data_IF_626927122698
#
_entry.id   IF_626927122698
#
_cell.length_a   1.000
_cell.length_b   1.000
_cell.length_c   1.000
_cell.angle_alpha   90.00
_cell.angle_beta   90.00
_cell.angle_gamma   90.00
#
_symmetry.space_group_name_H-M   'P 1'
#
loop_
_entity.id
_entity.type
_entity.pdbx_description
1 polymer ?
#
# COMPACT_ATOMS: atom_id res chain seq x y z
N UNK A 1 81.43 -37.64 -12.80
CA UNK A 1 80.27 -36.58 -12.45
C UNK A 1 79.42 -36.62 -14.24
N UNK A 2 79.15 -37.62 -15.08
CA UNK A 2 78.02 -37.34 -16.23
C UNK A 2 77.04 -38.44 -16.15
N UNK A 3 76.07 -38.27 -16.29
CA UNK A 3 74.78 -39.51 -16.67
C UNK A 3 74.01 -40.02 -15.38
N UNK A 4 73.88 -38.43 -14.42
CA UNK A 4 72.86 -38.79 -13.56
C UNK A 4 71.45 -37.57 -13.52
N UNK A 5 71.80 -36.85 -14.77
CA UNK A 5 70.91 -36.01 -14.52
C UNK A 5 69.68 -36.11 -15.92
N UNK A 6 69.70 -36.98 -16.63
CA UNK A 6 68.80 -37.80 -18.11
C UNK A 6 67.84 -38.56 -17.13
N UNK A 7 67.56 -39.10 -16.13
CA UNK A 7 66.73 -39.67 -15.44
C UNK A 7 66.11 -39.59 -14.82
N UNK A 8 66.38 -37.95 -14.21
CA UNK A 8 65.17 -37.23 -13.21
C UNK A 8 64.34 -36.00 -13.73
N UNK A 9 64.44 -36.14 -15.33
CA UNK A 9 63.78 -35.80 -15.96
C UNK A 9 62.44 -36.49 -16.97
N UNK A 10 62.79 -37.67 -16.55
CA UNK A 10 61.63 -38.78 -17.53
C UNK A 10 60.44 -39.20 -16.29
N UNK A 11 60.92 -38.91 -14.96
CA UNK A 11 59.99 -38.71 -14.04
C UNK A 11 59.18 -37.46 -13.36
N UNK A 12 59.09 -36.59 -14.36
CA UNK A 12 58.45 -35.06 -13.90
C UNK A 12 57.43 -35.47 -14.69
N UNK A 13 57.27 -35.89 -16.10
CA UNK A 13 56.39 -35.98 -17.21
C UNK A 13 55.84 -37.17 -16.68
N UNK A 14 55.09 -37.94 -15.79
CA UNK A 14 54.28 -38.80 -15.59
C UNK A 14 52.81 -38.38 -14.20
N UNK A 15 53.72 -37.10 -14.18
CA UNK A 15 52.21 -36.77 -13.28
C UNK A 15 50.75 -36.04 -13.83
N UNK A 16 50.80 -35.84 -15.05
CA UNK A 16 49.97 -35.07 -15.41
C UNK A 16 48.67 -35.44 -16.37
N UNK A 17 48.00 -36.45 -16.18
CA UNK A 17 47.52 -37.53 -16.26
C UNK A 17 46.61 -38.01 -15.34
N UNK A 18 46.26 -37.69 -14.62
CA UNK A 18 44.78 -37.81 -13.28
C UNK A 18 43.83 -36.27 -13.27
N UNK A 19 43.62 -35.23 -14.34
CA UNK A 19 42.25 -34.63 -14.44
C UNK A 19 41.38 -36.03 -14.46
N UNK A 20 40.81 -36.47 -13.26
CA UNK A 20 39.37 -36.79 -13.30
C UNK A 20 38.17 -36.31 -13.99
N UNK A 21 37.85 -36.73 -15.22
CA UNK A 21 36.46 -35.55 -15.76
C UNK A 21 35.83 -35.43 -14.38
N UNK A 22 35.73 -33.60 -14.22
CA UNK A 22 34.81 -33.72 -13.55
C UNK A 22 33.72 -33.92 -14.24
N UNK A 23 32.48 -35.23 -13.91
CA UNK A 23 31.51 -35.23 -14.34
C UNK A 23 30.37 -34.22 -13.45
N UNK A 24 30.38 -33.22 -14.67
CA UNK A 24 29.93 -31.91 -14.19
C UNK A 24 28.36 -32.45 -14.33
N UNK A 25 27.80 -32.95 -13.07
CA UNK A 25 26.18 -33.39 -12.81
C UNK A 25 25.70 -32.60 -13.65
N UNK A 26 25.12 -32.77 -14.68
CA UNK A 26 23.97 -31.69 -15.54
C UNK A 26 22.75 -31.65 -14.17
N UNK A 27 22.44 -31.27 -14.03
CA UNK A 27 21.41 -31.19 -13.35
C UNK A 27 20.26 -30.97 -14.18
N UNK A 28 19.33 -32.32 -13.69
CA UNK A 28 18.35 -32.51 -14.67
C UNK A 28 17.56 -31.22 -14.80
N UNK A 29 17.61 -30.89 -16.50
CA UNK A 29 16.34 -30.07 -16.43
C UNK A 29 15.27 -30.45 -15.71
N UNK A 30 14.68 -30.21 -15.14
CA UNK A 30 13.18 -30.34 -14.80
C UNK A 30 12.32 -29.55 -15.75
N UNK A 31 11.69 -30.10 -16.94
CA UNK A 31 10.85 -29.21 -17.61
C UNK A 31 9.72 -29.84 -16.96
N UNK A 32 9.09 -28.35 -15.64
CA UNK A 32 8.09 -28.45 -15.40
C UNK A 32 6.74 -27.84 -16.69
N UNK A 33 6.19 -29.15 -17.46
CA UNK A 33 5.19 -28.74 -18.24
C UNK A 33 3.72 -28.25 -17.13
N UNK A 34 4.00 -26.79 -17.06
CA UNK A 34 2.53 -26.64 -16.50
C UNK A 34 1.43 -26.62 -17.54
N UNK A 35 0.21 -27.70 -16.43
CA UNK A 35 -1.36 -27.39 -17.44
C UNK A 35 -1.31 -26.37 -17.64
N UNK A 36 -2.47 -26.69 -19.12
CA UNK A 36 -2.67 -24.98 -20.17
C UNK A 36 -4.38 -24.48 -18.93
N UNK A 37 -4.12 -23.61 -18.09
CA UNK A 37 -4.98 -23.56 -17.12
C UNK A 37 -4.99 -22.00 -17.90
N UNK A 38 -6.81 -22.19 -18.34
CA UNK A 38 -7.45 -20.79 -19.09
C UNK A 38 -8.39 -20.35 -17.98
N UNK A 39 -8.40 -19.06 -17.26
CA UNK A 39 -9.01 -18.48 -16.67
C UNK A 39 -10.77 -18.38 -17.53
N UNK A 40 -11.80 -18.31 -16.67
CA UNK A 40 -12.84 -18.51 -17.05
C UNK A 40 -14.16 -17.31 -16.46
N UNK A 41 -13.18 -16.49 -16.12
CA UNK A 41 -14.34 -15.48 -15.32
C UNK A 41 -13.26 -14.24 -14.83
N UNK A 42 -13.38 -13.43 -14.18
CA UNK A 42 -12.33 -12.43 -13.89
C UNK A 42 -13.11 -11.73 -12.64
N UNK A 43 -11.66 -11.17 -11.97
CA UNK A 43 -12.25 -10.69 -10.78
C UNK A 43 -13.37 -9.87 -10.79
N UNK A 44 -13.24 -8.82 -11.82
CA UNK A 44 -14.77 -7.85 -11.99
C UNK A 44 -16.16 -8.71 -12.05
N UNK A 45 -16.14 -9.70 -12.36
CA UNK A 45 -17.19 -10.36 -12.91
C UNK A 45 -17.36 -11.08 -11.66
N UNK A 46 -16.62 -11.64 -10.42
CA UNK A 46 -16.70 -12.26 -9.35
C UNK A 46 -17.23 -11.25 -8.45
N UNK A 47 -16.90 -9.77 -8.37
CA UNK A 47 -17.57 -8.66 -7.61
C UNK A 47 -18.79 -8.48 -7.97
N UNK A 48 -18.95 -8.46 -8.93
CA UNK A 48 -20.06 -8.57 -9.59
C UNK A 48 -21.36 -9.41 -9.20
N UNK A 49 -21.11 -10.64 -9.20
CA UNK A 49 -21.70 -11.94 -8.61
C UNK A 49 -22.51 -11.42 -7.40
N UNK A 50 -21.61 -10.75 -6.44
CA UNK A 50 -21.87 -10.52 -4.80
C UNK A 50 -22.71 -9.34 -5.05
N UNK A 51 -22.71 -8.03 -5.87
CA UNK A 51 -23.58 -7.29 -6.11
C UNK A 51 -25.28 -7.38 -6.42
N UNK A 52 -25.07 -8.16 -7.17
CA UNK A 52 -26.22 -8.82 -8.40
C UNK A 52 -27.31 -9.82 -7.04
N UNK A 53 -26.41 -9.87 -6.01
CA UNK A 53 -27.02 -11.13 -5.17
C UNK A 53 -27.91 -10.52 -4.49
N UNK A 54 -27.64 -9.10 -4.21
CA UNK A 54 -28.41 -8.37 -2.70
C UNK A 54 -28.04 -8.57 -1.58
N UNK A 55 -27.23 -9.82 -1.53
CA UNK A 55 -26.76 -10.12 0.11
C UNK A 55 -24.95 -9.44 0.75
N UNK A 56 -25.13 -9.41 1.94
CA UNK A 56 -23.62 -9.21 2.12
C UNK A 56 -22.41 -10.21 1.57
N UNK A 57 -22.74 -11.45 1.41
CA UNK A 57 -22.08 -12.57 1.27
C UNK A 57 -22.36 -13.33 -0.04
N UNK A 58 -22.06 -13.46 -0.87
CA UNK A 58 -22.23 -14.48 -2.04
C UNK A 58 -21.37 -16.05 -1.96
N UNK A 59 -21.49 -17.18 -2.20
CA UNK A 59 -21.42 -18.27 -2.26
C UNK A 59 -21.29 -18.87 -3.43
N UNK A 60 -19.99 -18.80 -4.00
CA UNK A 60 -19.96 -20.01 -5.35
C UNK A 60 -20.04 -21.70 -5.14
N UNK A 61 -20.82 -22.08 -5.89
CA UNK A 61 -21.31 -23.52 -5.62
C UNK A 61 -20.34 -24.55 -6.26
N UNK A 62 -19.77 -25.45 -5.20
CA UNK A 62 -18.88 -26.32 -5.39
C UNK A 62 -19.18 -27.46 -6.63
N UNK A 63 -20.38 -26.99 -8.02
CA UNK A 63 -19.71 -27.87 -8.84
C UNK A 63 -19.77 -26.39 -10.24
N UNK A 64 -19.24 -25.30 -9.86
CA UNK A 64 -18.23 -24.45 -10.70
C UNK A 64 -17.11 -24.66 -11.09
N UNK A 65 -16.66 -24.78 -12.01
CA UNK A 65 -15.58 -24.37 -12.59
C UNK A 65 -14.61 -23.56 -12.67
N UNK A 66 -15.48 -22.17 -12.01
CA UNK A 66 -15.02 -20.76 -12.79
C UNK A 66 -13.34 -20.74 -12.14
N UNK A 67 -12.60 -20.21 -12.85
CA UNK A 67 -11.28 -19.92 -12.48
C UNK A 67 -11.52 -18.70 -12.79
N UNK A 68 -10.67 -17.49 -11.74
CA UNK A 68 -9.82 -16.31 -11.75
C UNK A 68 -8.64 -16.00 -12.18
N UNK A 69 -8.22 -15.18 -12.75
CA UNK A 69 -6.40 -15.19 -12.63
C UNK A 69 -5.92 -13.73 -12.43
N UNK A 70 -4.98 -13.67 -11.60
CA UNK A 70 -4.64 -12.09 -11.52
C UNK A 70 -2.99 -12.22 -10.98
N UNK A 71 -2.24 -11.20 -10.81
CA UNK A 71 -1.10 -11.04 -10.20
C UNK A 71 -1.02 -10.10 -9.27
N UNK A 72 0.15 -11.14 -7.93
CA UNK A 72 0.14 -10.83 -6.90
C UNK A 72 0.92 -9.15 -6.88
N UNK A 73 0.14 -8.70 -6.09
CA UNK A 73 0.66 -6.99 -5.53
C UNK A 73 1.17 -7.05 -3.81
N UNK A 74 1.03 -7.70 -3.22
CA UNK A 74 0.98 -8.46 -1.99
C UNK A 74 2.33 -8.76 -1.72
N UNK A 75 3.22 -8.58 -0.51
CA UNK A 75 4.47 -9.01 0.34
C UNK A 75 4.40 -9.42 1.59
N UNK A 76 4.16 -9.95 2.07
CA UNK A 76 4.48 -10.63 3.49
C UNK A 76 5.63 -10.50 4.40
N UNK A 77 6.74 -10.17 3.33
CA UNK A 77 7.93 -10.20 3.93
C UNK A 77 8.89 -9.34 5.02
N UNK A 78 7.78 -8.21 4.29
CA UNK A 78 8.63 -6.74 5.59
C UNK A 78 7.47 -6.87 6.85
N UNK A 79 6.40 -7.67 6.85
CA UNK A 79 5.65 -7.84 7.81
C UNK A 79 3.94 -6.62 7.70
N UNK A 80 3.98 -6.20 6.62
CA UNK A 80 3.04 -5.26 6.83
C UNK A 80 1.80 -5.61 5.99
N UNK A 81 1.58 -7.00 5.31
CA UNK A 81 0.74 -7.95 5.10
C UNK A 81 0.31 -8.80 5.93
N UNK A 82 -0.83 -9.70 6.25
CA UNK A 82 -0.79 -10.37 7.56
C UNK A 82 -1.87 -11.46 7.04
N UNK A 83 -2.05 -13.23 6.75
CA UNK A 83 -2.47 -14.01 6.56
C UNK A 83 -3.76 -13.16 5.28
N UNK A 84 -2.84 -12.85 4.03
CA UNK A 84 -3.89 -12.21 2.40
C UNK A 84 -2.93 -12.31 1.76
N UNK A 85 -3.20 -12.56 0.35
CA UNK A 85 -2.63 -12.41 -0.78
C UNK A 85 -3.75 -11.28 -1.28
N UNK A 86 -2.97 -9.74 -1.94
CA UNK A 86 -3.74 -9.39 -2.90
C UNK A 86 -3.49 -9.23 -4.37
N UNK A 87 -4.77 -9.38 -5.04
CA UNK A 87 -3.98 -9.29 -6.63
C UNK A 87 -4.65 -8.64 -7.47
N UNK A 88 -4.23 -8.44 -8.71
CA UNK A 88 -5.31 -7.62 -9.11
C UNK A 88 -5.17 -8.15 -10.45
N UNK A 89 -6.11 -7.63 -11.36
CA UNK A 89 -6.64 -8.36 -12.95
C UNK A 89 -5.94 -8.41 -13.69
N UNK A 90 -4.90 -6.83 -13.89
CA UNK A 90 -3.42 -7.06 -14.73
C UNK A 90 -2.84 -6.81 -14.57
N UNK A 91 -0.98 -6.74 -15.20
CA UNK A 91 0.13 -6.46 -14.03
C UNK A 91 0.21 -4.89 -14.37
N UNK A 92 -0.39 -4.53 -15.44
CA UNK A 92 -0.33 -3.04 -16.09
C UNK A 92 -1.42 -2.27 -16.52
N UNK A 93 -2.30 -1.52 -15.69
CA UNK A 93 -3.29 -0.59 -15.52
C UNK A 93 -3.97 -1.31 -14.87
N UNK A 94 -4.05 -2.22 -13.95
CA UNK A 94 -5.52 -2.74 -13.53
C UNK A 94 -6.50 -1.82 -12.94
N UNK A 95 -7.68 -2.91 -13.67
CA UNK A 95 -9.31 -2.65 -13.30
C UNK A 95 -9.88 -2.87 -12.19
N UNK A 96 -9.22 -3.70 -10.99
CA UNK A 96 -9.84 -4.07 -10.27
C UNK A 96 -8.63 -5.04 -9.66
N UNK A 97 -8.73 -5.19 -8.03
CA UNK A 97 -8.31 -6.89 -7.65
C UNK A 97 -9.06 -6.85 -6.21
N UNK A 98 -8.44 -7.71 -5.71
CA UNK A 98 -9.14 -8.47 -4.46
C UNK A 98 -8.64 -9.42 -3.26
N UNK A 99 -8.92 -8.91 -2.27
CA UNK A 99 -8.03 -9.61 -1.04
C UNK A 99 -8.45 -11.14 -0.99
N UNK A 100 -7.25 -12.07 -0.58
CA UNK A 100 -7.48 -13.43 -0.76
C UNK A 100 -7.25 -14.07 0.65
N UNK A 101 -8.25 -14.52 1.67
CA UNK A 101 -7.94 -14.55 2.84
C UNK A 101 -7.22 -16.07 2.82
N UNK A 102 -5.87 -16.19 3.97
CA UNK A 102 -5.65 -17.68 2.92
C UNK A 102 -4.37 -17.70 5.15
N UNK A 103 -5.06 -18.96 5.36
CA UNK A 103 -3.87 -19.61 6.76
C UNK A 103 -2.55 -19.68 6.42
N UNK A 104 -1.50 -18.73 6.02
CA UNK A 104 -0.13 -19.55 5.76
C UNK A 104 0.17 -17.74 6.26
N UNK A 105 1.85 -18.23 6.86
CA UNK A 105 2.81 -16.90 6.49
C UNK A 105 3.80 -17.24 5.85
N UNK A 106 4.67 -16.23 5.55
CA UNK A 106 5.80 -16.28 4.58
C UNK A 106 5.22 -16.55 2.90
N UNK A 107 4.21 -16.10 2.73
CA UNK A 107 3.47 -16.29 1.35
C UNK A 107 4.41 -15.93 0.28
N UNK A 108 5.18 -14.76 0.45
CA UNK A 108 5.93 -14.18 0.04
C UNK A 108 7.25 -15.35 -1.10
N UNK A 109 7.59 -16.23 -0.68
CA UNK A 109 8.27 -17.46 -0.57
C UNK A 109 7.97 -18.35 -1.92
N UNK A 110 6.17 -18.34 -1.77
CA UNK A 110 5.40 -19.31 -2.98
C UNK A 110 4.75 -18.32 -3.45
N UNK A 111 4.40 -16.95 -3.04
CA UNK A 111 3.86 -16.00 -4.02
C UNK A 111 4.32 -15.16 -4.17
N UNK A 112 5.55 -14.77 -4.87
CA UNK A 112 6.30 -13.49 -5.00
C UNK A 112 5.82 -12.42 -5.99
N UNK A 113 5.63 -10.88 -5.23
CA UNK A 113 5.40 -9.83 -6.00
C UNK A 113 5.61 -10.27 -7.36
N UNK A 114 4.41 -9.82 -8.04
CA UNK A 114 4.45 -9.83 -9.63
C UNK A 114 3.72 -11.21 -10.13
N UNK A 115 4.05 -12.42 -9.09
CA UNK A 115 3.32 -13.49 -9.89
C UNK A 115 1.74 -13.91 -10.20
N UNK A 116 1.61 -14.51 -11.34
CA UNK A 116 0.36 -14.47 -11.93
C UNK A 116 0.01 -15.68 -10.80
N UNK A 117 -1.29 -15.89 -10.99
CA UNK A 117 -1.94 -17.20 -10.00
C UNK A 117 -3.60 -17.57 -11.20
N UNK A 118 -4.21 -18.79 -10.99
CA UNK A 118 -5.03 -18.76 -10.94
C UNK A 118 -5.83 -19.72 -9.79
N UNK A 119 -6.98 -18.72 -9.58
CA UNK A 119 -8.10 -18.81 -8.48
C UNK A 119 -9.10 -20.23 -8.82
N UNK A 120 -9.35 -21.27 -8.64
CA UNK A 120 -10.77 -21.58 -8.27
C UNK A 120 -11.37 -21.58 -7.20
N UNK A 121 -12.87 -20.55 -7.65
CA UNK A 121 -13.64 -20.12 -6.96
C UNK A 121 -14.71 -20.55 -6.41
N UNK A 122 -14.60 -21.91 -6.78
CA UNK A 122 -16.08 -23.26 -6.30
C UNK A 122 -15.88 -24.20 -4.92
N UNK A 123 -16.86 -23.23 -4.11
CA UNK A 123 -16.96 -23.68 -2.88
C UNK A 123 -16.13 -22.40 -1.57
N UNK A 124 -15.70 -21.74 -2.56
CA UNK A 124 -15.26 -19.98 -1.69
C UNK A 124 -16.59 -19.00 -1.51
N UNK A 125 -16.35 -18.16 -0.96
CA UNK A 125 -17.51 -16.99 -0.49
C UNK A 125 -16.62 -15.90 -0.50
N UNK A 126 -17.17 -15.30 -1.18
CA UNK A 126 -16.78 -13.42 -1.52
C UNK A 126 -17.97 -12.67 -0.71
N UNK A 127 -17.44 -11.48 0.09
CA UNK A 127 -17.73 -10.69 0.52
C UNK A 127 -17.30 -9.29 0.51
N UNK A 128 -18.22 -7.60 0.82
CA UNK A 128 -17.35 -6.91 0.50
C UNK A 128 -17.16 -6.60 2.19
N UNK A 129 -16.47 -6.23 2.60
CA UNK A 129 -16.25 -5.95 3.93
C UNK A 129 -15.51 -4.56 4.00
N UNK A 130 -16.66 -3.27 4.24
CA UNK A 130 -16.28 -1.78 3.96
C UNK A 130 -15.45 -1.79 2.67
N UNK A 131 -15.88 -1.96 1.58
CA UNK A 131 -14.75 -1.49 0.30
C UNK A 131 -14.13 -2.39 -0.01
N UNK A 132 -13.94 -3.40 0.99
CA UNK A 132 -12.71 -4.39 0.61
C UNK A 132 -13.19 -6.08 -0.11
N UNK A 133 -13.44 -5.77 -1.24
CA UNK A 133 -13.83 -7.50 -1.28
C UNK A 133 -12.79 -8.71 -1.08
N UNK A 134 -13.15 -9.54 -0.36
CA UNK A 134 -12.70 -10.96 -0.03
C UNK A 134 -13.03 -11.86 -0.34
N UNK A 135 -12.40 -12.43 -0.43
CA UNK A 135 -12.16 -14.26 -0.83
C UNK A 135 -11.99 -15.19 0.25
N UNK A 136 -12.29 -16.25 0.43
CA UNK A 136 -12.10 -17.49 1.05
C UNK A 136 -12.94 -18.61 1.96
N UNK A 137 -13.06 -19.05 2.63
CA UNK A 137 -13.86 -20.37 2.87
C UNK A 137 -15.20 -19.18 3.99
N UNK A 138 -16.54 -19.86 3.62
CA UNK A 138 -17.65 -19.52 4.44
C UNK A 138 -17.04 -20.01 6.08
N UNK A 139 -17.50 -18.96 6.47
CA UNK A 139 -17.26 -19.22 8.35
C UNK A 139 -18.35 -18.51 9.19
N UNK A 140 -19.35 -19.06 9.43
CA UNK A 140 -20.91 -18.24 9.32
C UNK A 140 -21.03 -17.55 8.96
N UNK A 141 -21.43 -16.09 9.66
CA UNK A 141 -21.78 -15.21 8.57
C UNK A 141 -20.55 -13.77 7.85
N UNK A 142 -19.03 -14.69 7.96
CA UNK A 142 -17.94 -13.88 7.20
C UNK A 142 -17.50 -14.80 5.93
N UNK A 143 -16.62 -14.56 5.50
CA UNK A 143 -15.31 -15.36 4.90
C UNK A 143 -14.29 -15.05 5.70
N UNK A 144 -14.22 -15.87 5.91
CA UNK A 144 -12.71 -16.61 6.48
C UNK A 144 -11.30 -16.99 5.73
N UNK A 145 -10.48 -17.56 6.51
CA UNK A 145 -9.45 -18.02 5.90
C UNK A 145 -9.26 -19.08 4.96
N UNK A 146 -8.69 -19.06 4.17
CA UNK A 146 -8.21 -20.95 3.58
C UNK A 146 -7.02 -21.35 4.22
N UNK A 147 -7.73 -22.73 4.92
CA UNK A 147 -6.75 -23.43 5.43
C UNK A 147 -5.51 -23.99 4.61
N UNK A 148 -4.09 -23.52 5.22
CA UNK A 148 -3.20 -24.04 4.70
C UNK A 148 -2.96 -25.81 4.07
N UNK A 149 -3.51 -26.38 4.41
CA UNK A 149 -3.42 -28.01 3.83
C UNK A 149 -4.47 -28.03 2.48
N UNK A 150 -5.55 -26.43 2.35
CA UNK A 150 -6.64 -26.54 1.15
C UNK A 150 -5.90 -25.44 0.33
N UNK A 151 -5.00 -24.57 0.61
CA UNK A 151 -4.81 -23.66 -0.64
C UNK A 151 -4.14 -23.94 -1.87
N UNK A 152 -3.34 -25.45 -1.70
CA UNK A 152 -3.43 -26.05 -3.06
C UNK A 152 -4.27 -26.66 -4.28
N UNK A 153 -5.51 -26.67 -3.43
CA UNK A 153 -6.84 -27.09 -4.02
C UNK A 153 -7.38 -25.73 -4.79
N UNK A 154 -7.39 -24.72 -4.14
CA UNK A 154 -8.39 -23.10 -4.93
C UNK A 154 -6.51 -22.50 -5.67
N UNK A 155 -5.79 -22.64 -5.40
CA UNK A 155 -4.67 -21.31 -5.63
C UNK A 155 -3.73 -22.28 -6.06
N UNK A 156 -3.49 -22.07 -8.01
CA UNK A 156 -2.73 -22.38 -8.67
C UNK A 156 -1.56 -21.73 -8.93
N UNK A 157 -0.52 -21.79 -8.85
CA UNK A 157 0.92 -20.83 -9.04
C UNK A 157 1.01 -20.82 -10.71
N UNK A 158 1.36 -20.33 -11.52
CA UNK A 158 2.00 -19.95 -12.58
C UNK A 158 3.34 -19.78 -12.51
N UNK A 159 4.22 -20.51 -13.13
CA UNK A 159 5.46 -20.08 -13.23
C UNK A 159 5.95 -18.84 -13.91
N UNK A 160 5.05 -18.03 -14.62
CA UNK A 160 4.84 -16.31 -15.05
C UNK A 160 5.05 -15.68 -13.89
N UNK A 161 6.05 -14.12 -13.83
CA UNK A 161 6.19 -13.30 -13.17
C UNK A 161 6.07 -12.22 -13.67
N UNK A 162 5.75 -10.94 -14.06
CA UNK A 162 5.35 -9.99 -14.59
C UNK A 162 5.95 -9.46 -13.71
N UNK A 163 6.90 -7.63 -14.17
CA UNK A 163 6.98 -6.76 -13.40
C UNK A 163 5.80 -6.42 -13.50
N UNK A 164 5.32 -5.94 -12.41
CA UNK A 164 4.22 -5.01 -11.82
C UNK A 164 4.51 -3.12 -12.46
N UNK A 165 3.32 -3.01 -13.13
CA UNK A 165 3.84 -1.35 -13.84
C UNK A 165 2.27 -0.39 -13.04
N UNK A 166 3.10 -0.03 -11.39
CA UNK A 166 1.85 0.59 -11.43
C UNK A 166 0.55 1.62 -11.59
N UNK A 167 -0.41 1.68 -11.63
CA UNK A 167 -1.32 2.82 -11.87
C UNK A 167 -0.82 3.87 -11.23
N UNK A 168 -0.54 4.91 -12.15
CA UNK A 168 -0.66 6.50 -12.06
C UNK A 168 -1.49 7.19 -11.93
N UNK A 169 -1.58 7.74 -10.40
CA UNK A 169 -3.46 7.69 -9.90
C UNK A 169 -2.76 9.40 -9.01
N UNK A 170 -3.77 10.27 -9.04
CA UNK A 170 -3.36 11.74 -8.00
C UNK A 170 -4.47 11.43 -6.92
N UNK A 171 -4.25 12.28 -6.11
CA UNK A 171 -4.99 11.77 -4.54
C UNK A 171 -6.71 11.81 -4.59
N UNK A 172 -7.06 12.88 -5.20
CA UNK A 172 -8.32 13.08 -5.00
C UNK A 172 -9.28 12.49 -6.11
N UNK A 173 -8.40 11.02 -7.24
CA UNK A 173 -8.83 10.41 -8.27
C UNK A 173 -9.42 8.98 -7.69
N UNK A 174 -8.86 8.78 -6.00
CA UNK A 174 -9.18 7.56 -5.28
C UNK A 174 -10.67 7.14 -5.18
N UNK A 175 -11.01 6.18 -6.00
CA UNK A 175 -12.65 5.38 -5.70
C UNK A 175 -12.48 3.94 -5.03
N UNK A 176 -13.25 3.63 -4.79
CA UNK A 176 -13.42 2.09 -4.28
C UNK A 176 -13.56 1.20 -5.38
N UNK A 177 -13.30 1.94 -6.84
CA UNK A 177 -13.17 0.83 -7.92
C UNK A 177 -11.64 1.00 -7.94
N UNK A 178 -10.77 0.96 -7.38
CA UNK A 178 -9.23 0.81 -7.60
C UNK A 178 -8.76 0.82 -6.26
N UNK A 179 -9.78 -0.16 -5.07
CA UNK A 179 -9.57 -0.87 -3.99
C UNK A 179 -8.66 -2.15 -4.33
N UNK A 180 -7.75 -2.82 -3.57
CA UNK A 180 -6.88 -3.57 -3.97
C UNK A 180 -6.35 -3.89 -5.37
N UNK A 181 -5.60 -2.55 -5.97
CA UNK A 181 -4.52 -2.20 -7.49
C UNK A 181 -3.61 -1.63 -6.40
N UNK A 182 -2.31 -1.98 -7.21
CA UNK A 182 -1.17 -1.12 -6.99
C UNK A 182 -0.95 0.48 -7.71
N UNK A 183 -1.02 0.95 -7.10
CA UNK A 183 -0.54 2.88 -7.55
C UNK A 183 0.33 3.20 -7.34
N UNK A 184 0.54 3.96 -8.36
CA UNK A 184 1.83 5.05 -7.70
C UNK A 184 1.65 6.84 -7.97
N UNK A 185 1.44 7.02 -6.91
CA UNK A 185 1.08 9.08 -6.32
C UNK A 185 2.63 9.69 -6.39
N UNK A 186 2.76 10.53 -7.44
CA UNK A 186 4.16 11.74 -8.08
C UNK A 186 3.83 12.55 -7.45
N UNK A 187 4.82 13.47 -6.91
CA UNK A 187 4.89 14.94 -6.29
C UNK A 187 4.27 15.10 -4.63
N UNK A 188 4.63 13.86 -4.27
CA UNK A 188 3.96 13.21 -2.77
C UNK A 188 5.13 13.71 -1.87
N UNK A 189 4.34 14.24 -0.68
CA UNK A 189 5.69 14.69 0.87
C UNK A 189 4.82 13.91 1.99
N UNK A 190 5.47 13.66 2.91
CA UNK A 190 4.97 13.50 4.32
C UNK A 190 4.66 14.98 4.36
N UNK A 191 3.83 15.37 5.44
CA UNK A 191 3.13 16.21 6.02
C UNK A 191 4.36 16.68 7.14
N UNK A 192 4.85 18.13 7.37
CA UNK A 192 5.87 18.98 8.00
C UNK A 192 5.70 17.79 9.91
N UNK A 193 4.73 18.12 10.14
CA UNK A 193 4.63 17.37 11.69
C UNK A 193 4.82 16.13 11.76
N UNK A 194 4.95 15.02 10.55
CA UNK A 194 5.53 13.26 10.55
C UNK A 194 6.86 13.83 10.76
N UNK A 195 7.22 14.72 10.12
CA UNK A 195 9.04 14.43 9.49
C UNK A 195 9.80 13.96 11.13
N UNK A 196 10.69 13.62 11.08
CA UNK A 196 11.86 12.60 11.99
C UNK A 196 10.64 11.72 13.30
N UNK A 197 9.48 11.63 12.68
CA UNK A 197 8.27 10.48 13.22
C UNK A 197 9.28 9.25 12.94
N UNK A 198 8.88 7.71 13.08
CA UNK A 198 8.78 6.44 12.30
C UNK A 198 7.67 6.03 11.81
N UNK A 199 7.68 5.29 10.66
CA UNK A 199 6.67 4.95 9.95
C UNK A 199 5.45 3.95 10.74
N UNK A 200 5.65 3.67 12.42
CA UNK A 200 4.89 2.50 13.34
C UNK A 200 5.63 2.70 14.28
N UNK A 201 6.43 2.98 14.86
CA UNK A 201 7.23 2.99 16.23
C UNK A 201 6.71 4.03 17.29
N UNK A 202 6.37 4.88 16.85
CA UNK A 202 5.75 6.09 18.03
C UNK A 202 5.06 5.41 19.43
N UNK A 203 4.92 5.78 20.22
CA UNK A 203 4.09 5.24 21.72
C UNK A 203 3.21 5.03 21.31
N UNK A 204 2.39 5.75 20.42
CA UNK A 204 0.69 5.92 20.90
C UNK A 204 0.52 5.06 18.92
N UNK A 205 1.25 4.63 18.44
CA UNK A 205 1.03 3.23 17.10
C UNK A 205 0.70 2.25 17.93
N UNK A 206 -0.45 1.90 17.87
CA UNK A 206 -1.54 0.23 18.84
C UNK A 206 -0.75 -1.03 17.84
N UNK A 207 -1.51 -0.71 16.59
CA UNK A 207 -1.73 -1.86 15.89
C UNK A 207 -1.18 -1.50 14.34
N UNK A 208 -1.14 -0.59 13.99
CA UNK A 208 -1.23 0.53 12.63
C UNK A 208 -0.15 1.96 13.09
N UNK A 209 0.85 2.30 12.60
CA UNK A 209 0.90 3.74 12.64
C UNK A 209 0.53 4.26 11.01
N UNK A 210 -0.02 5.38 11.28
CA UNK A 210 -0.70 5.69 10.57
C UNK A 210 0.12 7.28 10.28
N UNK A 211 0.40 7.89 8.93
CA UNK A 211 1.21 8.84 8.49
C UNK A 211 0.40 9.63 7.25
N UNK A 212 0.62 10.95 7.71
CA UNK A 212 -0.24 11.46 7.02
C UNK A 212 0.95 12.30 5.36
N UNK A 213 0.50 11.78 4.16
CA UNK A 213 1.27 12.73 3.28
C UNK A 213 0.15 13.00 2.09
N UNK A 214 0.93 14.17 1.61
CA UNK A 214 0.56 15.34 0.72
C UNK A 214 1.07 15.46 -0.81
N UNK A 215 -0.19 16.05 -1.28
CA UNK A 215 0.28 15.80 -2.97
C UNK A 215 0.91 17.50 -3.15
N UNK A 216 2.29 17.54 -3.52
CA UNK A 216 2.45 18.59 -3.94
C UNK A 216 1.62 19.49 -4.73
N UNK A 217 1.23 18.94 -6.13
CA UNK A 217 0.54 19.93 -6.94
C UNK A 217 -1.18 20.28 -6.31
N UNK A 218 -1.90 19.39 -5.82
CA UNK A 218 -3.17 19.97 -5.37
C UNK A 218 -3.27 19.85 -3.57
N UNK A 219 -2.40 19.89 -2.89
CA UNK A 219 -2.83 19.69 -1.49
C UNK A 219 -3.35 18.54 -0.71
N UNK A 220 -3.72 17.95 -1.80
CA UNK A 220 -4.44 16.69 -0.89
C UNK A 220 -4.12 15.77 -0.21
N UNK A 221 -4.64 14.75 0.78
CA UNK A 221 -3.63 14.51 1.73
C UNK A 221 -4.59 12.91 1.55
N UNK A 222 -3.64 12.08 1.95
CA UNK A 222 -3.60 10.47 2.22
C UNK A 222 -3.08 9.99 3.50
N UNK A 223 -3.24 8.71 3.74
CA UNK A 223 -2.84 8.22 4.52
C UNK A 223 -1.91 7.10 4.47
N UNK A 224 -0.81 6.93 5.01
CA UNK A 224 0.51 5.54 4.73
C UNK A 224 -0.04 5.34 5.94
N UNK A 225 -0.65 3.91 5.81
CA UNK A 225 -0.86 2.82 6.78
C UNK A 225 0.66 1.52 7.00
N UNK A 226 1.40 1.86 8.04
CA UNK A 226 2.00 0.52 8.58
C UNK A 226 1.72 -0.01 9.56
N UNK A 227 2.15 -1.51 9.43
CA UNK A 227 1.76 -2.24 10.72
C UNK A 227 3.35 -2.18 11.79
N UNK A 228 2.66 -2.19 13.02
CA UNK A 228 3.27 -2.02 13.95
C UNK A 228 4.42 -3.28 14.42
N UNK A 229 4.21 -4.46 13.14
CA UNK A 229 4.73 -6.07 12.91
C UNK A 229 6.00 -5.58 11.80
N UNK A 230 5.64 -4.56 11.41
CA UNK A 230 6.67 -4.37 10.12
C UNK A 230 8.03 -3.83 10.29
N UNK A 231 8.83 -4.59 9.77
CA UNK A 231 10.84 -4.90 9.90
C UNK A 231 10.96 -3.05 9.75
N UNK A 232 10.40 -2.40 9.03
CA UNK A 232 10.99 -0.99 8.83
C UNK A 232 10.02 -0.10 9.51
N UNK A 233 9.03 -0.57 10.26
CA UNK A 233 8.10 0.37 11.56
C UNK A 233 9.04 1.84 12.01
N UNK A 234 10.39 1.47 12.31
CA UNK A 234 11.24 2.01 13.33
C UNK A 234 12.13 2.72 12.13
N UNK A 235 12.07 2.69 11.12
CA UNK A 235 12.26 3.84 10.20
C UNK A 235 11.96 5.41 10.23
N UNK A 236 12.92 5.93 10.03
CA UNK A 236 12.42 7.40 9.96
C UNK A 236 11.87 7.91 8.75
N UNK A 237 10.88 9.15 9.30
CA UNK A 237 9.77 9.44 7.94
C UNK A 237 11.01 10.41 7.01
N UNK A 238 11.21 10.47 5.67
CA UNK A 238 11.94 11.43 5.26
C UNK A 238 11.22 12.69 5.00
N UNK A 239 12.41 13.90 4.83
CA UNK A 239 11.99 15.21 4.83
C UNK A 239 11.66 15.29 3.20
N UNK A 240 12.06 14.63 1.98
CA UNK A 240 12.37 14.60 0.67
C UNK A 240 10.87 14.33 -0.01
N UNK A 241 10.39 14.80 -1.07
CA UNK A 241 9.19 15.08 -1.80
C UNK A 241 9.67 14.09 -3.10
N UNK A 242 8.91 13.27 -3.50
CA UNK A 242 8.65 11.98 -4.47
C UNK A 242 7.85 11.31 -5.46
N UNK A 243 7.90 9.89 -5.10
CA UNK A 243 6.64 9.36 -5.19
C UNK A 243 6.96 8.07 -4.30
N UNK A 244 5.29 7.61 -4.28
CA UNK A 244 5.27 6.36 -3.40
C UNK A 244 4.43 5.31 -4.39
N UNK A 245 4.84 3.90 -4.03
CA UNK A 245 3.95 3.06 -5.11
C UNK A 245 3.69 2.02 -4.08
N UNK A 246 2.44 1.95 -3.73
CA UNK A 246 1.22 0.88 -2.51
C UNK A 246 -0.04 0.46 -2.93
N UNK A 247 -0.03 -0.64 -2.40
CA UNK A 247 -1.88 -0.90 -2.27
C UNK A 247 -2.47 0.04 -1.95
N UNK A 248 -3.35 0.29 -2.80
CA UNK A 248 -4.39 0.98 -2.45
C UNK A 248 -5.72 0.36 -1.81
N UNK A 249 -5.86 0.90 -0.05
CA UNK A 249 -7.42 0.27 0.28
C UNK A 249 -7.94 1.04 0.95
N UNK A 250 -8.86 0.52 2.14
CA UNK A 250 -9.70 1.34 3.07
C UNK A 250 -9.49 0.62 4.64
N UNK A 251 -9.01 2.02 5.28
CA UNK A 251 -8.98 1.97 6.61
C UNK A 251 -9.94 0.68 7.71
N UNK A 252 -10.06 0.17 8.79
CA UNK A 252 -10.68 -0.49 9.42
C UNK A 252 -12.19 -0.27 9.31
N UNK A 253 -12.17 0.74 9.28
CA UNK A 253 -13.73 1.31 9.72
C UNK A 253 -14.70 1.81 8.21
N UNK A 254 -13.61 1.53 7.20
CA UNK A 254 -14.14 1.75 5.61
C UNK A 254 -14.19 3.26 4.95
N UNK A 255 -14.22 4.26 5.81
CA UNK A 255 -14.36 5.23 5.69
C UNK A 255 -13.27 6.42 5.03
N UNK A 256 -11.82 5.80 5.26
CA UNK A 256 -10.74 6.64 4.58
C UNK A 256 -9.92 5.93 3.50
N UNK A 257 -9.18 6.23 3.00
CA UNK A 257 -8.31 5.33 1.65
C UNK A 257 -7.18 5.58 2.48
N UNK A 258 -6.36 4.36 2.32
CA UNK A 258 -5.03 4.13 2.74
C UNK A 258 -4.01 3.06 2.18
N UNK A 259 -2.99 4.00 1.55
CA UNK A 259 -1.84 3.28 1.35
C UNK A 259 -1.23 2.13 2.43
N UNK A 260 -1.21 0.88 1.92
CA UNK A 260 -0.17 -0.33 2.30
C UNK A 260 0.94 -0.60 1.53
N UNK A 261 2.18 0.07 1.84
CA UNK A 261 3.60 -0.53 1.15
C UNK A 261 3.51 -1.89 1.24
N UNK A 262 4.63 -2.48 0.36
CA UNK A 262 5.33 -3.77 0.48
C UNK A 262 6.29 -4.20 1.37
N UNK A 263 7.26 -3.17 1.53
CA UNK A 263 8.72 -3.02 1.99
C UNK A 263 8.78 -1.18 1.37
N UNK A 264 9.76 -0.78 2.12
CA UNK A 264 10.63 0.43 1.99
C UNK A 264 10.71 0.86 0.07
N UNK A 265 11.08 0.38 -0.30
CA UNK A 265 11.49 0.38 -1.72
C UNK A 265 10.20 0.88 -2.98
N UNK A 266 8.92 0.61 -2.18
CA UNK A 266 7.55 1.21 -2.89
C UNK A 266 7.75 3.19 -2.40
N UNK A 267 8.69 3.41 -1.72
CA UNK A 267 9.19 4.93 -1.48
C UNK A 267 10.06 5.56 -2.07
N UNK A 268 10.29 6.28 -3.21
CA UNK A 268 11.12 6.89 -4.00
C UNK A 268 11.30 8.59 -3.64
N UNK A 269 11.75 9.37 -2.53
CA UNK A 269 11.59 10.65 -1.88
C UNK A 269 12.87 10.85 -2.73
N UNK A 270 13.14 11.63 -3.40
CA UNK A 270 14.78 11.89 -3.75
C UNK A 270 14.81 13.16 -3.92
N UNK A 271 13.84 14.15 -3.86
CA UNK A 271 14.14 15.38 -3.98
C UNK A 271 14.03 16.28 -2.67
N UNK A 272 14.92 17.02 -3.04
CA UNK A 272 14.86 18.20 -1.59
C UNK A 272 13.72 19.46 -1.57
N UNK A 273 13.35 19.50 -2.59
CA UNK A 273 12.29 20.52 -2.80
C UNK A 273 10.68 20.15 -1.82
N UNK A 274 10.38 20.87 -1.18
CA UNK A 274 9.24 20.37 -0.36
C UNK A 274 8.23 21.89 -1.02
N UNK A 275 6.82 21.20 -0.57
CA UNK A 275 5.76 21.79 -1.54
C UNK A 275 5.00 22.69 0.17
N UNK A 276 5.28 22.71 1.11
CA UNK A 276 4.84 23.07 2.38
C UNK A 276 4.56 24.62 2.15
N UNK A 277 3.52 25.01 2.66
CA UNK A 277 2.92 26.32 2.50
C UNK A 277 3.74 27.26 3.51
N UNK A 278 3.99 28.49 3.07
CA UNK A 278 4.89 29.42 3.77
C UNK A 278 3.78 29.90 4.76
N UNK A 279 4.16 29.56 6.05
CA UNK A 279 3.87 30.31 7.33
C UNK A 279 4.28 31.32 7.46
N UNK A 280 3.87 32.43 8.14
CA UNK A 280 4.76 33.51 8.83
C UNK A 280 4.73 33.44 10.35
N UNK A 281 6.46 32.88 10.44
CA UNK A 281 6.64 32.60 12.15
C UNK A 281 7.08 33.78 12.77
N UNK A 282 6.38 33.92 13.93
CA UNK A 282 6.79 35.61 14.61
C UNK A 282 8.07 34.88 15.24
N UNK A 283 9.40 35.64 14.46
CA UNK A 283 10.56 35.22 15.15
C UNK A 283 10.97 36.47 16.26
N UNK A 284 11.37 36.34 17.46
CA UNK A 284 11.75 37.26 18.36
C UNK A 284 11.52 37.01 19.84
N UNK A 285 12.17 37.11 20.45
CA UNK A 285 11.73 37.39 21.88
C UNK A 285 10.20 38.26 22.36
N UNK A 286 9.40 37.21 22.48
CA UNK A 286 8.44 37.69 22.82
C UNK A 286 7.74 38.61 24.23
N UNK A 287 8.67 38.60 25.01
CA UNK A 287 9.05 38.93 26.20
C UNK A 287 9.81 40.39 26.50
N UNK A 288 9.69 41.37 25.67
CA UNK A 288 10.40 42.71 25.52
C UNK A 288 9.61 42.96 24.68
N UNK A 289 8.62 44.55 25.24
CA UNK A 289 7.99 45.77 24.08
C UNK A 289 7.71 45.14 22.58
N UNK A 290 6.45 44.60 22.58
CA UNK A 290 5.89 44.52 21.57
C UNK A 290 5.20 46.13 21.23
N UNK A 291 5.57 46.84 19.93
CA UNK A 291 4.48 47.39 19.20
C UNK A 291 3.84 46.97 19.09
N UNK A 292 2.68 46.65 19.27
CA UNK A 292 1.52 46.18 19.17
C UNK A 292 0.67 46.50 17.25
N UNK A 293 1.35 46.17 16.21
CA UNK A 293 1.08 46.74 15.36
C UNK A 293 -0.49 46.96 14.48
N UNK A 294 -0.74 45.90 14.83
CA UNK A 294 -2.58 45.65 14.69
C UNK A 294 -2.92 44.85 16.09
N UNK A 295 -3.93 44.77 16.20
CA UNK A 295 -4.60 44.28 17.02
C UNK A 295 -5.66 44.15 16.76
N UNK A 296 -6.52 43.12 17.29
CA UNK A 296 -8.32 42.83 16.68
C UNK A 296 -8.76 41.00 17.28
N UNK A 297 -9.58 41.79 18.42
CA UNK A 297 -10.23 40.80 19.13
C UNK A 297 -11.90 40.22 18.73
N UNK A 298 -12.53 40.88 17.26
CA UNK A 298 -13.26 40.99 17.09
C UNK A 298 -14.99 41.05 18.16
N UNK A 299 -14.38 41.27 19.17
CA UNK A 299 -15.34 41.77 20.28
C UNK A 299 -16.42 42.62 19.18
N UNK A 300 -15.94 43.56 18.53
CA UNK A 300 -17.23 44.82 17.84
C UNK A 300 -18.03 44.14 16.87
N UNK A 301 -17.27 43.14 16.95
CA UNK A 301 -18.61 42.21 15.42
C UNK A 301 -20.05 41.78 16.04
N UNK A 302 -21.06 41.74 15.93
CA UNK A 302 -22.21 41.63 16.08
C UNK A 302 -22.62 40.57 15.51
N UNK A 303 -22.29 40.25 13.73
CA UNK A 303 -22.67 39.47 12.68
C UNK A 303 -21.33 38.95 11.99
N UNK A 304 -21.91 38.15 11.34
CA UNK A 304 -20.91 37.25 10.13
C UNK A 304 -20.48 38.51 9.08
N UNK A 305 -21.41 39.38 8.56
CA UNK A 305 -21.37 40.44 7.29
C UNK A 305 -20.45 41.37 7.79
N UNK A 306 -20.58 41.76 9.25
CA UNK A 306 -19.14 42.96 9.95
C UNK A 306 -17.83 42.53 9.30
N UNK A 307 -17.40 41.16 9.24
CA UNK A 307 -16.14 41.06 8.77
C UNK A 307 -15.92 41.34 7.63
N UNK A 308 -16.32 41.40 7.05
CA UNK A 308 -16.22 41.93 5.03
C UNK A 308 -16.05 43.64 5.59
N UNK A 309 -17.16 44.28 6.38
CA UNK A 309 -17.02 45.56 6.44
C UNK A 309 -15.78 46.18 7.54
N UNK A 310 -15.28 45.05 8.24
CA UNK A 310 -13.68 45.58 8.65
C UNK A 310 -12.72 45.02 7.98
N UNK A 311 -12.91 44.75 6.73
CA UNK A 311 -11.73 44.15 6.14
C UNK A 311 -11.38 42.63 5.91
N UNK A 312 -12.30 41.74 6.55
CA UNK A 312 -11.59 40.30 6.66
C UNK A 312 -12.62 39.49 5.60
N UNK A 313 -11.64 39.00 5.06
CA UNK A 313 -12.00 37.84 4.30
C UNK A 313 -12.63 36.57 4.78
N UNK A 314 -13.56 36.01 4.76
CA UNK A 314 -14.24 34.93 5.30
C UNK A 314 -14.95 33.38 3.84
N UNK A 315 -13.77 33.31 3.09
CA UNK A 315 -13.63 32.86 2.44
C UNK A 315 -13.28 30.85 2.33
N UNK A 316 -14.17 30.46 1.72
CA UNK A 316 -13.56 28.80 1.50
C UNK A 316 -12.85 28.09 0.16
N UNK A 317 -11.62 27.85 0.57
CA UNK A 317 -10.70 27.63 -0.55
C UNK A 317 -10.65 26.09 -0.77
N UNK A 318 -11.54 25.53 -0.05
CA UNK A 318 -12.01 23.95 -0.33
C UNK A 318 -13.23 23.62 -0.90
N UNK A 319 -13.71 22.66 -1.26
CA UNK A 319 -15.09 21.78 -1.78
C UNK A 319 -15.95 22.23 -0.98
N UNK A 320 -17.09 22.74 -1.19
CA UNK A 320 -18.12 22.92 -0.01
C UNK A 320 -18.78 24.32 0.48
N UNK A 321 -19.74 24.43 1.68
CA UNK A 321 -20.00 25.23 1.89
C UNK A 321 -19.59 25.92 3.71
N UNK A 322 -18.37 25.15 3.93
CA UNK A 322 -18.40 25.39 5.18
C UNK A 322 -17.59 26.91 5.31
N UNK A 323 -17.91 27.89 6.34
CA UNK A 323 -17.03 28.81 6.64
C UNK A 323 -17.15 29.18 7.93
N UNK A 324 -16.09 30.20 8.62
CA UNK A 324 -16.00 30.41 9.96
C UNK A 324 -17.79 30.70 10.12
N UNK A 325 -18.11 30.62 11.31
CA UNK A 325 -19.29 30.98 12.18
C UNK A 325 -19.21 32.19 13.33
N UNK A 326 -19.39 33.49 13.87
CA UNK A 326 -19.55 33.64 14.88
C UNK A 326 -19.95 33.11 16.09
N UNK A 327 -19.81 32.88 17.28
CA UNK A 327 -20.13 32.34 18.05
C UNK A 327 -20.18 33.02 19.66
N UNK A 328 -20.90 33.37 20.46
CA UNK A 328 -20.46 34.49 21.15
C UNK A 328 -20.90 33.10 22.91
N UNK A 329 -20.20 33.29 23.65
CA UNK A 329 -19.97 32.55 25.34
C UNK A 329 -19.34 33.37 26.14
N UNK A 330 -20.20 33.36 27.42
CA UNK A 330 -19.88 34.67 28.45
C UNK A 330 -19.52 35.73 28.16
N UNK A 331 -20.04 36.22 27.00
CA UNK A 331 -19.36 37.86 26.85
C UNK A 331 -18.20 37.91 25.59
N UNK A 332 -17.51 36.73 25.77
CA UNK A 332 -16.63 36.29 24.54
C UNK A 332 -16.84 36.26 23.30
N UNK A 333 -16.27 36.83 21.97
CA UNK A 333 -16.90 36.90 20.63
C UNK A 333 -15.84 35.74 20.00
N UNK A 334 -16.16 34.66 19.60
CA UNK A 334 -15.01 34.00 18.75
C UNK A 334 -15.48 33.65 17.21
N UNK A 335 -14.81 33.22 16.65
CA UNK A 335 -15.01 32.42 15.51
C UNK A 335 -14.80 31.13 15.04
N UNK A 336 -15.93 30.31 15.23
CA UNK A 336 -15.86 28.93 15.15
C UNK A 336 -16.02 28.12 14.02
N UNK A 337 -15.33 27.51 13.14
CA UNK A 337 -15.21 26.63 12.43
C UNK A 337 -15.66 25.07 12.75
N UNK A 338 -16.64 24.31 12.18
CA UNK A 338 -16.84 23.07 12.79
C UNK A 338 -16.55 22.50 11.39
N UNK A 339 -15.09 21.17 11.97
CA UNK A 339 -15.35 20.01 10.36
C UNK A 339 -16.45 19.07 11.34
N UNK A 340 -17.25 18.80 10.44
CA UNK A 340 -18.29 17.41 10.65
C UNK A 340 -17.56 16.59 9.27
#
# INVERSE_FOLDING_TARGET
>A
MKNRINLTFFLISMLSVSCVQTDDFEIPKIEIEMPNIVSTTSIKALKNSLDQSGEKMYTFKGNESSIIEGFVISSDEAGNFYKALIIQDHFENPTTGIEIMIDQKALFTKYNFGRKLFIKIAGLSIMNDEGKYKLGYLLKDKVGVIPSSMIDEFIIRSMETKEIIPMKIDIDEFSDSQIGTYIQIENIQFKKDEIGKTYAGEPFDEFNGERIIEQCSSQWNAILSTSTYSDFKSNLISDKTGAISAVLTKDFYGEEFVLLLNDPSGIELLNNERCDPEYLTCEGNLESDQNIIFYEDFDMMKNIKDLKEMGWLNHNVNFGNGKFKKRSKNGNVSMQISAY
#
